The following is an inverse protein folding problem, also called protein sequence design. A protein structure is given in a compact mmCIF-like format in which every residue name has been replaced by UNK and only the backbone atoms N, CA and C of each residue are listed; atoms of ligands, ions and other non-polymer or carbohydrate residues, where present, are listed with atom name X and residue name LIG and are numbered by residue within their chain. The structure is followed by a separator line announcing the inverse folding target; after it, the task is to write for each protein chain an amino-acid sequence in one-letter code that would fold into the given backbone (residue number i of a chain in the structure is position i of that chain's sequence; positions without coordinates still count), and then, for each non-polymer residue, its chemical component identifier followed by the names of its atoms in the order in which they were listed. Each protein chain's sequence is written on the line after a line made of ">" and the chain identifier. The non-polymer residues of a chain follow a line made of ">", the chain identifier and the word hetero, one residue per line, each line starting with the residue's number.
data_IF_416167121365
#
_entry.id   IF_416167121365
#
_cell.length_a   1.000
_cell.length_b   1.000
_cell.length_c   1.000
_cell.angle_alpha   90.00
_cell.angle_beta   90.00
_cell.angle_gamma   90.00
#
_symmetry.space_group_name_H-M   'P 1'
#
loop_
_entity.id
_entity.type
_entity.pdbx_description
1 polymer ?
#
# COMPACT_ATOMS: atom_id res chain seq x y z
N UNK A 1 82.84 -27.55 36.99
CA UNK A 1 82.44 -26.52 37.36
C UNK A 1 83.11 -25.20 36.84
N UNK A 2 82.91 -23.98 36.08
CA UNK A 2 81.77 -23.63 35.41
C UNK A 2 82.41 -22.80 34.72
N UNK A 3 81.26 -23.33 33.21
CA UNK A 3 80.06 -22.74 32.84
C UNK A 3 80.34 -21.42 32.02
N UNK A 4 79.93 -22.21 30.39
CA UNK A 4 79.55 -20.90 29.57
C UNK A 4 78.92 -20.15 29.82
N UNK A 5 78.43 -18.82 29.40
CA UNK A 5 77.66 -17.81 30.05
C UNK A 5 76.54 -17.56 28.30
N UNK A 6 75.60 -17.83 27.86
CA UNK A 6 75.25 -18.10 26.91
C UNK A 6 74.15 -16.29 26.99
N UNK A 7 74.42 -15.24 26.10
CA UNK A 7 73.66 -14.18 25.93
C UNK A 7 72.27 -14.38 25.43
N UNK A 8 71.18 -14.41 26.35
CA UNK A 8 69.89 -14.64 25.55
C UNK A 8 69.73 -12.89 24.72
N UNK A 9 69.25 -12.64 23.58
CA UNK A 9 68.55 -11.37 23.37
C UNK A 9 67.22 -11.09 23.16
N UNK A 10 66.45 -11.21 23.90
CA UNK A 10 64.84 -11.11 23.55
C UNK A 10 64.71 -10.24 23.03
N UNK A 11 63.92 -10.56 21.66
CA UNK A 11 63.29 -9.47 20.99
C UNK A 11 61.94 -9.57 21.42
N UNK A 12 61.36 -7.81 21.95
CA UNK A 12 60.19 -7.70 21.83
C UNK A 12 59.55 -7.58 20.69
N UNK A 13 58.69 -8.56 20.05
CA UNK A 13 57.66 -8.46 19.24
C UNK A 13 56.69 -7.09 20.01
N UNK A 14 56.37 -6.12 19.00
CA UNK A 14 55.61 -5.75 19.26
C UNK A 14 53.90 -6.25 19.04
N UNK A 15 53.53 -5.71 20.13
CA UNK A 15 52.12 -5.91 20.27
C UNK A 15 51.11 -5.44 19.46
N UNK A 16 50.56 -6.32 18.64
CA UNK A 16 49.72 -6.27 17.49
C UNK A 16 48.33 -5.59 18.05
N UNK A 17 47.85 -4.22 17.77
CA UNK A 17 46.64 -3.66 18.11
C UNK A 17 45.91 -4.55 17.62
N UNK A 18 44.60 -5.11 18.49
CA UNK A 18 43.61 -5.76 17.98
C UNK A 18 43.21 -5.25 16.79
N UNK A 19 42.69 -6.37 16.02
CA UNK A 19 41.87 -5.88 14.81
C UNK A 19 40.16 -5.67 15.22
N UNK A 20 39.59 -4.77 14.81
CA UNK A 20 38.34 -5.04 15.23
C UNK A 20 37.27 -6.21 14.32
N UNK A 21 36.54 -7.16 15.66
CA UNK A 21 36.47 -8.52 15.11
C UNK A 21 35.73 -8.18 13.89
N UNK A 22 35.48 -8.99 13.07
CA UNK A 22 34.32 -8.65 12.15
C UNK A 22 32.99 -8.42 12.88
N UNK A 23 32.33 -7.73 12.22
CA UNK A 23 30.90 -8.30 13.05
C UNK A 23 30.07 -9.56 12.51
N UNK A 24 29.63 -10.15 13.34
CA UNK A 24 28.71 -11.84 13.17
C UNK A 24 28.00 -11.55 13.14
N UNK A 25 26.81 -10.87 11.82
CA UNK A 25 25.78 -11.11 11.97
C UNK A 25 24.46 -12.12 11.44
N UNK A 26 24.20 -12.47 12.61
CA UNK A 26 23.04 -13.62 12.45
C UNK A 26 22.03 -12.63 12.24
N UNK A 27 20.95 -13.66 11.42
CA UNK A 27 19.20 -14.11 10.80
C UNK A 27 19.41 -15.40 12.24
N UNK A 28 18.08 -14.86 12.94
CA UNK A 28 16.97 -15.39 13.64
C UNK A 28 15.81 -15.47 13.30
N UNK A 29 15.01 -16.22 12.98
CA UNK A 29 13.59 -16.02 12.47
C UNK A 29 12.47 -17.16 12.93
N UNK A 30 11.55 -16.53 13.35
CA UNK A 30 10.54 -17.64 14.12
C UNK A 30 8.88 -17.60 13.04
N UNK A 31 8.36 -18.58 13.90
CA UNK A 31 7.26 -18.65 12.77
C UNK A 31 6.19 -19.19 13.85
N UNK A 32 4.74 -18.06 14.03
CA UNK A 32 3.72 -18.81 14.89
C UNK A 32 2.62 -19.60 13.88
N UNK A 33 2.04 -20.05 13.90
CA UNK A 33 0.97 -21.08 13.36
C UNK A 33 -0.25 -20.97 13.75
N UNK A 34 -1.43 -21.27 13.33
CA UNK A 34 -2.72 -21.81 14.00
C UNK A 34 -3.25 -20.76 15.03
N UNK A 35 -3.70 -20.76 16.27
CA UNK A 35 -3.64 -20.37 17.35
C UNK A 35 -2.86 -19.43 17.98
N UNK A 36 -1.58 -19.83 17.65
CA UNK A 36 -0.03 -19.00 18.34
C UNK A 36 -0.01 -17.54 17.64
N UNK A 37 -0.90 -17.71 16.58
CA UNK A 37 -0.54 -16.18 15.70
C UNK A 37 -1.99 -15.50 16.01
N UNK A 38 -1.37 -13.79 16.29
CA UNK A 38 -2.53 -12.99 17.27
C UNK A 38 -1.52 -11.90 16.50
N UNK A 39 -2.82 -10.72 16.51
CA UNK A 39 -2.31 -8.69 16.30
C UNK A 39 -1.26 -8.56 16.90
N UNK A 40 -1.08 -9.22 17.88
CA UNK A 40 0.60 -8.88 19.04
C UNK A 40 1.73 -9.29 18.62
N UNK A 41 1.62 -10.34 17.53
CA UNK A 41 2.96 -11.23 16.69
C UNK A 41 3.75 -11.48 17.78
N UNK A 42 3.66 -12.81 18.98
CA UNK A 42 4.16 -12.96 20.08
C UNK A 42 5.04 -14.44 19.56
N UNK A 43 6.33 -13.56 19.03
CA UNK A 43 7.28 -14.47 19.14
C UNK A 43 8.45 -14.61 20.57
N UNK A 44 9.18 -15.80 20.55
CA UNK A 44 10.15 -15.73 21.61
C UNK A 44 11.43 -15.12 21.62
N UNK A 45 11.78 -15.40 20.61
CA UNK A 45 13.66 -14.62 20.34
C UNK A 45 12.99 -13.20 19.51
N UNK A 46 12.34 -13.02 19.06
CA UNK A 46 11.51 -11.72 18.26
C UNK A 46 11.32 -10.94 19.14
N UNK A 47 11.78 -9.69 18.70
CA UNK A 47 10.68 -8.45 19.53
C UNK A 47 9.16 -8.39 19.14
N UNK A 48 8.18 -8.04 19.80
CA UNK A 48 6.98 -7.50 19.06
C UNK A 48 7.62 -6.29 18.25
N UNK A 49 6.38 -6.11 17.05
CA UNK A 49 6.98 -4.73 16.17
C UNK A 49 6.55 -3.48 17.08
N UNK A 50 7.21 -2.28 16.76
CA UNK A 50 7.27 -1.29 17.37
C UNK A 50 6.92 -0.35 16.63
N UNK A 51 6.31 0.30 16.80
CA UNK A 51 5.26 2.02 16.65
C UNK A 51 6.57 3.37 16.91
N UNK A 52 7.65 2.71 17.16
CA UNK A 52 8.64 3.91 17.49
C UNK A 52 9.63 3.66 17.42
N UNK A 53 10.53 3.28 16.34
CA UNK A 53 11.72 2.91 15.85
C UNK A 53 12.67 3.96 14.98
N UNK A 54 13.65 3.84 14.59
CA UNK A 54 14.36 4.89 13.60
C UNK A 54 13.47 5.10 11.79
N UNK A 55 13.19 4.08 11.58
CA UNK A 55 11.82 3.68 10.65
C UNK A 55 10.59 4.08 10.89
N UNK A 56 10.20 4.47 11.29
CA UNK A 56 8.89 4.86 12.13
C UNK A 56 8.26 6.40 11.13
N UNK A 57 9.70 6.98 11.30
CA UNK A 57 9.43 8.60 10.40
C UNK A 57 10.44 8.09 8.89
N UNK A 58 10.80 7.23 8.60
CA UNK A 58 11.48 7.09 7.18
C UNK A 58 10.54 7.04 6.03
N UNK A 59 11.27 7.59 4.87
CA UNK A 59 10.67 8.01 3.66
C UNK A 59 10.41 6.51 2.91
N UNK A 60 9.38 5.57 2.87
CA UNK A 60 9.20 4.41 2.44
C UNK A 60 8.86 4.79 0.65
N UNK A 61 10.11 4.17 -0.17
CA UNK A 61 9.60 4.08 -1.54
C UNK A 61 9.68 2.21 -2.74
N UNK A 62 8.69 2.21 -3.42
CA UNK A 62 9.02 1.27 -4.19
C UNK A 62 9.91 1.99 -5.23
N UNK A 63 11.05 1.10 -5.58
CA UNK A 63 12.17 1.51 -6.63
C UNK A 63 11.85 0.36 -7.31
N UNK A 64 11.82 -0.71 -7.68
CA UNK A 64 11.72 -1.41 -8.31
C UNK A 64 10.47 -2.64 -7.93
N UNK A 65 9.63 -3.09 -9.32
CA UNK A 65 8.26 -3.77 -9.10
C UNK A 65 7.21 -2.75 -8.44
N UNK A 66 5.64 -3.59 -8.64
CA UNK A 66 4.77 -2.72 -7.96
C UNK A 66 3.58 -2.97 -6.95
N UNK A 67 3.52 -2.22 -6.45
CA UNK A 67 1.92 -2.85 -5.32
C UNK A 67 1.33 -3.70 -6.12
N UNK A 68 0.72 -4.39 -5.39
CA UNK A 68 -0.61 -5.08 -5.53
C UNK A 68 -1.82 -3.96 -4.98
N UNK A 69 -2.92 -3.78 -6.21
CA UNK A 69 -3.72 -3.14 -5.61
C UNK A 69 -5.12 -3.49 -4.50
N UNK A 70 -4.59 -4.49 -4.45
CA UNK A 70 -5.51 -5.41 -2.75
C UNK A 70 -4.65 -4.75 -1.68
N UNK A 71 -3.09 -4.92 -1.54
CA UNK A 71 -2.23 -4.39 -0.47
C UNK A 71 -2.87 -3.25 0.17
N UNK A 72 -1.48 -2.68 0.78
CA UNK A 72 -1.31 -1.93 1.82
C UNK A 72 -0.11 -0.58 0.95
N UNK A 73 -0.68 0.20 1.63
CA UNK A 73 0.96 1.02 1.21
C UNK A 73 2.20 0.61 1.78
N UNK A 74 3.39 1.19 0.53
CA UNK A 74 4.38 0.85 1.21
C UNK A 74 4.96 1.54 2.83
N UNK A 75 3.84 2.63 3.14
CA UNK A 75 3.79 3.45 4.10
C UNK A 75 3.78 2.45 5.67
N UNK A 76 2.65 1.34 5.45
CA UNK A 76 2.32 0.24 6.27
C UNK A 76 3.31 -0.28 6.93
N UNK A 77 4.90 -0.32 6.35
CA UNK A 77 6.02 -1.55 6.62
C UNK A 77 6.27 -0.54 7.77
N UNK A 78 6.24 0.98 8.04
CA UNK A 78 6.85 1.59 9.02
C UNK A 78 5.91 2.59 9.96
N UNK A 79 4.41 2.32 9.94
CA UNK A 79 3.25 2.99 10.63
C UNK A 79 2.75 2.58 11.95
N UNK A 80 3.36 1.18 12.92
CA UNK A 80 2.97 0.43 13.66
C UNK A 80 1.73 -0.01 13.93
N UNK A 81 1.15 -0.15 12.50
CA UNK A 81 -0.18 -1.07 12.64
C UNK A 81 0.13 -2.24 11.94
N UNK A 82 -0.70 -3.16 12.45
CA UNK A 82 -0.23 -4.59 12.85
C UNK A 82 -1.87 -5.00 12.14
N UNK A 83 -1.78 -6.44 11.34
CA UNK A 83 -3.04 -6.91 11.07
C UNK A 83 -3.37 -7.73 12.16
N UNK A 84 -4.33 -7.93 12.51
CA UNK A 84 -5.51 -8.35 13.49
C UNK A 84 -5.69 -10.13 12.77
N UNK A 85 -5.59 -10.35 11.44
CA UNK A 85 -6.19 -11.24 10.88
C UNK A 85 -4.72 -11.88 10.19
N UNK A 86 -4.78 -13.39 9.67
CA UNK A 86 -4.07 -14.14 8.79
C UNK A 86 -3.92 -13.58 7.61
N UNK A 87 -5.24 -13.14 6.88
CA UNK A 87 -5.49 -13.02 5.73
C UNK A 87 -6.03 -10.92 5.00
N UNK A 88 -5.55 -10.20 5.84
CA UNK A 88 -5.93 -8.71 5.77
C UNK A 88 -4.78 -8.02 4.76
N UNK A 89 -5.21 -8.12 3.37
CA UNK A 89 -4.56 -7.57 2.29
C UNK A 89 -4.27 -5.72 2.85
N UNK A 90 -5.39 -5.18 3.44
CA UNK A 90 -5.38 -3.85 3.23
C UNK A 90 -4.54 -3.52 4.58
N UNK A 91 -4.38 -4.57 5.59
CA UNK A 91 -2.87 -4.01 6.50
C UNK A 91 -1.70 -4.74 6.22
N UNK A 92 -1.38 -5.11 5.11
CA UNK A 92 -0.44 -6.05 4.44
C UNK A 92 0.09 -4.61 3.24
N UNK A 93 1.31 -5.06 2.79
CA UNK A 93 2.20 -4.66 1.78
C UNK A 93 2.58 -5.84 1.05
N UNK A 94 2.42 -5.67 -0.30
CA UNK A 94 3.06 -6.80 -1.06
C UNK A 94 2.89 -6.47 -2.28
N UNK A 95 3.76 -7.03 -3.35
CA UNK A 95 3.91 -6.70 -4.99
C UNK A 95 3.16 -7.70 -5.41
N UNK A 96 2.75 -6.98 -6.69
CA UNK A 96 1.76 -7.38 -7.58
C UNK A 96 1.15 -8.82 -8.06
N UNK A 97 0.63 -9.54 -8.08
CA UNK A 97 0.59 -11.50 -8.77
C UNK A 97 1.61 -11.18 -10.02
N UNK A 98 2.18 -12.00 -10.00
CA UNK A 98 2.98 -12.69 -10.88
C UNK A 98 4.88 -11.76 -11.08
N UNK A 99 4.52 -10.64 -10.48
CA UNK A 99 5.78 -10.11 -10.33
C UNK A 99 6.97 -10.67 -9.92
N UNK A 100 8.10 -10.61 -10.00
CA UNK A 100 9.75 -11.29 -9.31
C UNK A 100 9.84 -10.90 -8.06
N UNK A 101 9.16 -10.21 -7.08
CA UNK A 101 9.13 -8.87 -6.55
C UNK A 101 9.58 -7.66 -6.70
N UNK A 102 10.12 -7.20 -5.90
CA UNK A 102 10.69 -5.76 -6.21
C UNK A 102 11.59 -4.96 -4.91
N UNK A 103 11.86 -3.84 -5.05
CA UNK A 103 12.76 -3.28 -4.38
C UNK A 103 12.55 -2.07 -3.19
N UNK A 104 12.69 -2.24 -1.86
CA UNK A 104 11.88 -1.09 -0.85
C UNK A 104 13.12 -0.40 -0.56
N UNK A 105 13.07 0.83 -0.87
CA UNK A 105 13.50 1.50 -0.16
C UNK A 105 12.96 2.31 1.23
N UNK A 106 14.15 2.07 2.38
CA UNK A 106 13.93 2.73 3.27
C UNK A 106 14.86 4.35 3.56
N UNK A 107 14.89 5.40 3.34
CA UNK A 107 15.72 6.56 3.96
C UNK A 107 15.08 6.80 5.59
N UNK A 108 16.05 6.88 6.51
CA UNK A 108 15.62 7.12 7.81
C UNK A 108 15.87 8.51 7.94
N UNK A 109 16.33 9.41 7.30
CA UNK A 109 16.78 10.67 6.96
C UNK A 109 17.65 11.13 7.25
N UNK A 110 18.79 10.56 8.20
CA UNK A 110 19.63 10.71 8.71
C UNK A 110 20.64 9.48 8.91
N UNK A 111 21.95 9.31 8.96
CA UNK A 111 22.61 8.20 9.11
C UNK A 111 22.62 7.80 10.48
N UNK A 112 22.26 6.35 10.80
CA UNK A 112 21.96 6.03 11.93
C UNK A 112 22.93 4.76 12.21
N UNK A 113 23.32 4.53 13.50
CA UNK A 113 23.62 3.63 14.08
C UNK A 113 22.78 2.43 14.04
N UNK A 114 22.32 1.60 13.53
CA UNK A 114 21.58 0.13 13.12
C UNK A 114 21.92 -0.78 14.32
N UNK A 115 21.11 -1.47 15.22
CA UNK A 115 21.69 -2.08 16.04
C UNK A 115 21.04 -4.14 15.65
N UNK A 116 19.35 -3.60 15.16
CA UNK A 116 18.64 -4.24 14.45
C UNK A 116 17.88 -4.18 13.42
N UNK A 117 17.26 -4.99 12.76
CA UNK A 117 16.27 -4.81 11.54
C UNK A 117 15.60 -5.81 11.92
N UNK A 118 14.18 -5.88 12.39
CA UNK A 118 13.41 -6.50 12.06
C UNK A 118 12.10 -6.88 11.32
N UNK A 119 11.93 -7.34 10.14
CA UNK A 119 10.37 -7.25 9.98
C UNK A 119 9.82 -9.16 9.54
N UNK A 120 8.76 -8.49 9.35
CA UNK A 120 7.15 -9.02 9.95
C UNK A 120 6.38 -9.57 8.88
N UNK A 121 5.79 -10.71 9.18
CA UNK A 121 5.09 -11.14 7.42
C UNK A 121 3.64 -12.18 8.09
N UNK A 122 1.87 -12.29 7.67
CA UNK A 122 1.45 -12.74 7.83
C UNK A 122 0.74 -13.48 7.02
N UNK A 123 0.25 -14.67 6.17
CA UNK A 123 -0.82 -14.87 5.90
C UNK A 123 -1.22 -16.81 6.25
N UNK A 124 -2.32 -17.04 5.54
CA UNK A 124 -2.74 -18.19 5.97
C UNK A 124 -1.55 -19.62 5.24
N UNK A 125 -1.38 -18.79 3.88
CA UNK A 125 -0.60 -20.01 3.00
C UNK A 125 0.87 -19.64 2.73
N UNK A 126 1.16 -19.64 1.52
CA UNK A 126 2.86 -19.71 1.14
C UNK A 126 3.14 -18.22 1.00
N UNK A 127 2.12 -17.25 1.22
CA UNK A 127 2.76 -15.93 1.11
C UNK A 127 3.43 -15.16 2.14
N UNK A 128 3.63 -16.23 3.41
CA UNK A 128 3.95 -15.78 5.14
C UNK A 128 5.32 -15.45 4.71
N UNK A 129 6.46 -16.61 4.50
CA UNK A 129 7.78 -16.58 4.31
C UNK A 129 8.14 -15.60 3.72
N UNK A 130 9.21 -14.73 4.32
CA UNK A 130 10.15 -13.71 3.44
C UNK A 130 11.37 -14.35 2.83
N UNK A 131 11.74 -14.06 1.64
CA UNK A 131 12.61 -14.11 0.79
C UNK A 131 13.34 -12.52 0.09
N UNK A 132 14.51 -12.18 0.79
CA UNK A 132 15.22 -10.85 0.61
C UNK A 132 16.73 -10.69 0.61
N UNK A 133 16.62 -9.54 0.24
CA UNK A 133 18.54 -9.23 0.45
C UNK A 133 17.94 -7.87 1.06
N UNK A 134 18.85 -7.89 2.45
CA UNK A 134 18.83 -6.82 2.93
C UNK A 134 20.57 -5.73 2.40
N UNK A 135 20.64 -4.36 2.36
CA UNK A 135 21.67 -3.57 2.19
C UNK A 135 21.37 -2.21 2.81
N UNK A 136 22.63 -1.58 2.74
CA UNK A 136 22.87 -0.26 3.95
C UNK A 136 23.61 0.77 2.93
N UNK A 137 23.41 1.55 3.33
CA UNK A 137 24.44 2.75 2.96
C UNK A 137 24.53 3.87 3.62
N UNK A 138 25.20 4.42 3.96
CA UNK A 138 25.40 6.51 4.37
C UNK A 138 25.28 7.25 3.51
N UNK A 139 24.93 6.43 1.88
CA UNK A 139 25.43 7.88 0.95
C UNK A 139 26.35 7.98 0.37
N UNK A 140 27.60 7.71 0.89
CA UNK A 140 28.88 9.03 1.17
C UNK A 140 30.04 7.90 0.00
N UNK A 141 29.56 6.47 -0.88
CA UNK A 141 30.09 6.51 -1.83
C UNK A 141 29.87 6.78 -3.04
N UNK A 142 31.59 7.59 -3.68
CA UNK A 142 31.24 8.54 -4.67
C UNK A 142 30.39 7.57 -5.94
N UNK A 143 29.71 6.16 -6.12
CA UNK A 143 28.97 5.46 -6.89
C UNK A 143 27.65 5.19 -6.11
N UNK A 144 27.18 6.36 -5.05
CA UNK A 144 26.25 5.74 -4.57
C UNK A 144 24.98 5.82 -5.29
N UNK A 145 24.20 4.99 -5.92
CA UNK A 145 22.55 5.47 -6.69
C UNK A 145 21.77 4.98 -5.09
N UNK A 146 21.32 6.07 -4.84
CA UNK A 146 20.18 5.94 -4.42
C UNK A 146 19.01 5.17 -4.60
N UNK A 147 18.78 5.41 -6.00
CA UNK A 147 17.39 4.31 -6.90
C UNK A 147 17.99 3.81 -7.47
N UNK A 148 18.68 2.56 -7.22
CA UNK A 148 19.67 1.62 -8.48
C UNK A 148 18.28 0.69 -9.36
N UNK A 149 18.35 0.91 -10.39
CA UNK A 149 17.33 0.22 -11.14
C UNK A 149 17.13 -1.61 -11.19
N UNK A 150 16.33 -2.25 -11.06
CA UNK A 150 16.07 -3.55 -10.71
C UNK A 150 16.95 -4.21 -11.27
N UNK A 151 17.56 -4.62 -12.63
CA UNK A 151 18.54 -5.32 -12.74
C UNK A 151 19.98 -4.65 -12.55
N UNK A 152 20.00 -3.57 -12.04
CA UNK A 152 21.78 -3.32 -11.44
C UNK A 152 21.94 -3.95 -9.67
N UNK A 153 23.07 -3.91 -9.47
CA UNK A 153 23.52 -4.89 -8.86
C UNK A 153 23.61 -3.48 -7.53
N UNK A 154 23.17 -4.12 -6.81
CA UNK A 154 23.34 -3.01 -5.65
C UNK A 154 24.97 -2.70 -4.80
N UNK A 155 25.58 -3.86 -4.85
CA UNK A 155 27.00 -3.84 -5.15
C UNK A 155 27.78 -2.69 -5.59
N UNK A 156 27.38 -2.74 -6.78
CA UNK A 156 28.22 -1.75 -7.45
C UNK A 156 27.77 -0.50 -7.96
N UNK A 157 26.90 -0.40 -6.89
CA UNK A 157 25.97 0.99 -6.94
C UNK A 157 25.91 1.34 -5.64
N UNK A 158 27.19 1.24 -4.72
CA UNK A 158 27.37 2.17 -3.34
C UNK A 158 26.84 1.44 -2.28
N UNK A 159 26.08 0.16 -2.44
CA UNK A 159 25.13 -0.48 -1.47
C UNK A 159 26.29 -1.48 -0.93
N UNK A 160 26.13 -1.81 0.30
CA UNK A 160 26.65 -2.81 1.18
C UNK A 160 25.76 -4.31 1.32
N UNK A 161 25.83 -5.14 1.71
CA UNK A 161 25.08 -6.39 1.98
C UNK A 161 24.97 -6.83 3.25
N UNK A 162 23.89 -6.20 3.96
CA UNK A 162 23.96 -6.73 5.25
C UNK A 162 23.52 -8.19 5.59
N UNK A 163 22.85 -8.59 5.00
CA UNK A 163 22.13 -10.01 4.96
C UNK A 163 21.05 -10.68 3.94
N UNK A 164 21.02 -12.14 3.91
CA UNK A 164 20.17 -12.87 2.84
C UNK A 164 19.16 -14.00 3.77
N UNK A 165 17.62 -13.44 3.20
CA UNK A 165 16.94 -14.20 4.66
C UNK A 165 16.20 -15.08 3.18
N UNK A 166 16.04 -16.19 4.24
CA UNK A 166 15.09 -16.99 3.26
C UNK A 166 14.30 -17.91 4.34
N UNK A 167 12.95 -17.67 4.76
CA UNK A 167 12.30 -18.49 6.06
C UNK A 167 11.99 -19.22 5.56
N UNK A 168 11.93 -19.94 4.11
CA UNK A 168 10.65 -21.02 3.51
C UNK A 168 11.20 -22.41 4.58
N UNK A 169 10.17 -22.64 5.01
CA UNK A 169 10.05 -24.06 5.53
C UNK A 169 10.85 -24.87 4.23
N UNK A 170 11.51 -26.01 5.08
CA UNK A 170 12.20 -27.10 3.77
C UNK A 170 10.97 -27.95 3.84
N UNK A 171 10.21 -28.49 4.56
CA UNK A 171 9.16 -28.95 4.38
C UNK A 171 7.99 -28.92 5.66
N UNK A 172 6.50 -28.91 5.07
CA UNK A 172 4.98 -28.78 5.75
C UNK A 172 4.46 -27.40 5.52
N UNK A 173 3.40 -27.06 5.96
CA UNK A 173 2.92 -26.09 6.05
C UNK A 173 3.49 -24.51 6.13
N UNK A 174 3.70 -23.61 5.34
CA UNK A 174 4.23 -22.37 5.26
C UNK A 174 3.57 -21.37 5.33
N UNK A 175 1.90 -21.61 6.15
CA UNK A 175 1.40 -20.32 6.04
C UNK A 175 1.49 -20.25 7.73
N UNK A 176 1.86 -18.74 8.21
CA UNK A 176 1.65 -18.33 9.34
C UNK A 176 1.93 -16.59 9.61
N UNK A 177 2.09 -16.35 10.96
CA UNK A 177 3.06 -14.94 11.14
C UNK A 177 4.90 -15.42 10.92
N UNK A 178 5.50 -14.72 10.26
CA UNK A 178 6.89 -14.98 10.15
C UNK A 178 7.50 -13.38 11.25
N UNK A 179 8.71 -13.58 11.88
CA UNK A 179 9.60 -12.49 12.55
C UNK A 179 11.04 -13.18 11.65
N UNK A 180 11.51 -12.29 11.50
CA UNK A 180 13.09 -11.86 10.96
C UNK A 180 13.74 -11.14 11.74
N UNK A 181 14.65 -11.39 12.68
CA UNK A 181 16.03 -10.41 13.15
C UNK A 181 16.92 -10.45 12.34
N UNK A 182 17.51 -9.56 12.28
CA UNK A 182 19.16 -9.64 12.09
C UNK A 182 19.47 -8.43 12.99
N UNK A 183 20.68 -9.02 13.23
CA UNK A 183 21.60 -7.99 14.41
C UNK A 183 22.89 -8.73 14.40
N UNK A 184 24.03 -8.06 15.08
CA UNK A 184 25.15 -8.90 15.60
C UNK A 184 25.24 -9.63 16.86
N UNK A 185 25.64 -10.81 16.33
CA UNK A 185 25.91 -11.80 17.80
C UNK A 185 26.32 -11.33 18.53
N UNK A 186 27.21 -10.02 19.04
CA UNK A 186 27.82 -9.51 19.99
C UNK A 186 27.16 -8.42 20.57
N UNK A 187 25.84 -7.94 19.78
CA UNK A 187 24.92 -7.39 19.71
C UNK A 187 25.53 -5.46 19.72
N UNK A 188 27.22 -5.96 18.79
CA UNK A 188 27.03 -4.60 17.86
C UNK A 188 26.29 -3.96 17.06
N UNK A 189 26.44 -2.99 16.49
CA UNK A 189 25.75 -2.00 15.32
C UNK A 189 26.37 -3.03 14.41
N UNK A 190 24.86 -2.92 13.43
CA UNK A 190 24.97 -4.20 11.96
C UNK A 190 25.80 -2.82 10.78
N UNK A 191 26.31 -1.57 11.35
CA UNK A 191 26.67 -0.55 10.73
C UNK A 191 25.86 1.19 10.95
N UNK A 192 26.68 1.78 9.98
CA UNK A 192 25.99 3.50 10.06
C UNK A 192 25.36 3.25 8.71
N UNK A 193 23.72 3.39 8.65
CA UNK A 193 23.09 3.81 7.26
C UNK A 193 22.66 4.65 7.86
N UNK A 194 21.98 5.19 6.56
CA UNK A 194 20.95 6.27 6.34
C UNK A 194 19.75 5.55 5.47
N UNK A 195 20.19 4.75 4.57
CA UNK A 195 19.51 4.12 3.65
C UNK A 195 19.40 2.63 3.54
N UNK A 196 18.28 2.07 3.90
CA UNK A 196 18.16 0.67 3.76
C UNK A 196 17.27 0.07 2.51
N UNK A 197 17.67 -1.01 2.10
CA UNK A 197 17.10 -1.53 0.90
C UNK A 197 17.42 -3.08 0.59
N UNK A 198 15.51 -3.71 0.76
CA UNK A 198 14.82 -4.57 0.81
C UNK A 198 15.08 -5.12 -0.78
N UNK A 199 15.45 -5.61 -1.22
CA UNK A 199 15.62 -6.49 -2.19
C UNK A 199 14.98 -7.81 -1.87
N UNK A 200 13.62 -7.89 -2.42
CA UNK A 200 12.45 -8.28 -2.07
C UNK A 200 12.24 -9.90 -3.50
N UNK A 201 11.94 -10.91 -3.12
CA UNK A 201 12.17 -12.06 -4.26
C UNK A 201 10.52 -12.36 -4.33
N UNK A 202 9.62 -13.27 -4.90
CA UNK A 202 8.81 -14.10 -4.92
C UNK A 202 9.22 -15.20 -4.23
N UNK A 203 7.98 -16.05 -2.77
CA UNK A 203 8.60 -16.95 -2.78
C UNK A 203 8.39 -18.29 -2.76
N UNK A 204 7.58 -18.05 -3.91
CA UNK A 204 7.11 -19.04 -5.39
C UNK A 204 7.19 -18.50 -6.44
N UNK A 205 7.86 -18.84 -7.45
CA UNK A 205 8.03 -17.96 -9.09
C UNK A 205 7.19 -19.17 -9.56
N UNK A 206 6.69 -19.95 -9.14
CA UNK A 206 5.60 -20.95 -10.01
C UNK A 206 4.47 -20.42 -9.65
N UNK A 207 4.06 -20.20 -8.17
CA UNK A 207 3.00 -19.53 -8.12
C UNK A 207 2.48 -17.90 -8.48
N UNK A 208 1.71 -17.43 -9.07
CA UNK A 208 1.44 -16.12 -9.49
C UNK A 208 1.22 -15.44 -8.14
N UNK A 209 1.10 -16.11 -7.23
CA UNK A 209 0.71 -15.02 -5.80
C UNK A 209 1.62 -15.50 -4.52
N UNK A 210 2.61 -15.84 -5.23
CA UNK A 210 4.00 -16.14 -4.13
C UNK A 210 3.93 -14.94 -3.73
N UNK A 211 3.60 -13.83 -3.70
CA UNK A 211 4.53 -12.51 -3.29
C UNK A 211 4.18 -12.12 -1.48
N UNK A 212 5.21 -12.27 -0.63
CA UNK A 212 5.35 -12.16 0.96
C UNK A 212 4.07 -10.85 1.26
N UNK A 213 2.89 -10.81 1.91
CA UNK A 213 2.21 -9.91 2.49
C UNK A 213 3.18 -9.16 3.50
N UNK A 214 4.25 -8.71 3.69
CA UNK A 214 4.65 -8.15 4.70
C UNK A 214 3.66 -7.38 5.73
N UNK A 215 4.14 -7.38 6.75
CA UNK A 215 3.14 -6.45 8.06
C UNK A 215 4.08 -5.20 8.21
N UNK A 216 5.31 -5.11 8.80
CA UNK A 216 6.31 -4.03 9.32
C UNK A 216 7.68 -4.70 9.29
N UNK A 217 8.48 -3.31 9.11
CA UNK A 217 10.04 -3.22 9.08
C UNK A 217 10.29 -2.36 10.45
N UNK A 218 10.95 -2.86 11.66
CA UNK A 218 11.66 -2.11 12.48
C UNK A 218 12.83 -1.83 12.70
N UNK A 219 13.82 -0.85 12.34
CA UNK A 219 15.23 -0.59 12.77
C UNK A 219 15.45 0.54 14.16
N UNK A 220 15.79 -0.79 14.96
CA UNK A 220 16.66 -0.34 16.09
C UNK A 220 17.78 0.09 16.17
N UNK A 221 17.85 1.45 16.49
CA UNK A 221 19.03 2.26 16.76
C UNK A 221 19.05 2.37 18.57
N UNK A 222 18.03 2.03 19.24
CA UNK A 222 18.45 1.78 20.56
C UNK A 222 17.90 2.78 21.12
N UNK A 223 17.19 3.79 20.42
CA UNK A 223 16.43 5.18 20.97
C UNK A 223 14.46 5.51 20.44
N UNK A 224 14.16 6.07 21.28
CA UNK A 224 12.67 5.87 20.88
C UNK A 224 12.19 6.77 20.21
N UNK A 225 11.92 6.94 19.05
CA UNK A 225 11.52 7.63 18.03
C UNK A 225 9.85 7.70 18.20
N UNK A 226 9.50 8.87 18.29
CA UNK A 226 8.30 9.38 18.74
C UNK A 226 7.41 9.52 16.83
N UNK A 227 6.40 8.57 16.45
CA UNK A 227 5.68 8.92 14.86
C UNK A 227 5.22 10.57 15.12
N UNK A 228 5.89 11.12 13.78
CA UNK A 228 5.76 12.54 13.37
C UNK A 228 4.15 12.52 12.71
N UNK A 229 3.35 13.15 12.72
CA UNK A 229 1.98 12.84 12.21
C UNK A 229 1.90 12.86 11.12
N UNK A 230 1.67 11.92 10.40
CA UNK A 230 1.99 12.63 9.01
C UNK A 230 0.64 13.07 8.75
N UNK A 231 0.57 14.91 8.03
CA UNK A 231 -0.39 15.47 7.77
C UNK A 231 -1.73 14.99 6.88
N UNK A 232 -2.83 14.79 7.36
CA UNK A 232 -4.30 14.78 6.54
C UNK A 232 -3.45 15.09 4.77
N UNK A 233 -4.65 14.63 3.76
CA UNK A 233 -3.66 15.21 2.49
C UNK A 233 -3.89 14.58 0.98
N UNK A 234 -3.65 14.56 0.10
CA UNK A 234 -3.54 14.01 -1.38
C UNK A 234 -2.26 14.31 -1.86
N UNK A 235 -1.58 13.37 -1.62
CA UNK A 235 -0.07 13.30 -2.20
C UNK A 235 0.04 13.23 -4.14
N UNK A 236 0.63 13.46 -4.71
CA UNK A 236 0.12 13.39 -6.36
C UNK A 236 1.51 13.29 -6.75
N UNK A 237 1.92 11.92 -7.23
CA UNK A 237 2.76 11.82 -7.87
C UNK A 237 2.97 11.94 -9.51
N UNK A 238 3.75 12.86 -10.03
CA UNK A 238 3.93 13.01 -11.19
C UNK A 238 4.90 13.17 -11.95
N UNK A 239 6.10 11.96 -10.87
CA UNK A 239 7.62 12.36 -10.79
C UNK A 239 8.01 11.62 -12.30
N UNK A 240 7.12 10.29 -13.03
CA UNK A 240 7.05 9.73 -14.34
C UNK A 240 6.39 10.46 -15.56
N UNK A 241 6.08 11.65 -15.29
CA UNK A 241 5.27 12.43 -15.92
C UNK A 241 5.91 14.12 -15.71
N UNK A 242 6.56 14.46 -15.40
CA UNK A 242 6.94 15.92 -14.88
C UNK A 242 6.29 16.84 -15.62
N UNK A 243 6.41 16.79 -17.01
CA UNK A 243 5.40 18.00 -18.13
C UNK A 243 3.86 18.19 -17.50
N UNK A 244 3.65 17.19 -16.75
CA UNK A 244 2.13 17.21 -16.31
C UNK A 244 1.96 18.85 -15.15
N UNK A 245 3.32 18.38 -14.65
CA UNK A 245 3.46 19.64 -13.01
C UNK A 245 2.60 20.77 -12.79
N UNK A 246 2.34 21.76 -14.16
CA UNK A 246 1.81 22.61 -14.22
C UNK A 246 0.38 22.50 -14.18
N UNK A 247 -0.33 21.95 -14.70
CA UNK A 247 -1.49 21.40 -14.64
C UNK A 247 -2.04 20.50 -13.64
N UNK A 248 -1.15 19.44 -13.10
CA UNK A 248 -1.15 19.11 -11.32
C UNK A 248 -1.29 20.10 -10.26
N UNK A 249 -0.45 21.04 -10.16
CA UNK A 249 -1.06 21.90 -9.37
C UNK A 249 -1.48 22.63 -9.51
N UNK A 250 -1.95 23.35 -10.58
CA UNK A 250 -2.92 24.52 -10.84
C UNK A 250 -4.11 24.65 -11.14
N UNK A 251 -4.68 22.81 -11.46
CA UNK A 251 -6.27 22.48 -11.94
C UNK A 251 -6.17 21.16 -10.80
N UNK A 252 -5.87 20.01 -10.93
CA UNK A 252 -6.27 19.04 -10.32
C UNK A 252 -6.13 19.26 -8.91
N UNK A 253 -4.60 19.52 -7.93
CA UNK A 253 -4.80 19.41 -6.23
C UNK A 253 -5.97 20.22 -5.81
N UNK A 254 -6.21 21.73 -6.42
CA UNK A 254 -7.39 22.06 -5.88
C UNK A 254 -8.66 21.47 -6.18
N UNK A 255 -9.18 21.21 -7.04
CA UNK A 255 -10.31 20.53 -7.30
C UNK A 255 -10.57 19.33 -6.41
N UNK A 256 -9.15 18.37 -5.88
CA UNK A 256 -8.87 17.09 -5.42
C UNK A 256 -9.39 17.79 -3.68
N UNK A 257 -8.79 18.55 -2.91
CA UNK A 257 -8.49 19.22 -2.26
C UNK A 257 -10.11 19.79 -1.68
N UNK A 258 -10.90 20.55 -2.60
CA UNK A 258 -11.63 20.90 -2.37
C UNK A 258 -12.84 19.57 -2.07
N UNK A 259 -13.13 18.60 -3.28
CA UNK A 259 -13.81 17.77 -3.58
C UNK A 259 -13.90 16.54 -2.30
N UNK A 260 -12.74 15.89 -2.25
CA UNK A 260 -12.51 14.88 -1.30
C UNK A 260 -13.83 15.28 0.07
N UNK A 261 -13.53 16.46 0.61
CA UNK A 261 -14.12 16.36 1.79
C UNK A 261 -15.73 16.31 1.34
N UNK A 262 -16.04 17.22 0.80
CA UNK A 262 -17.47 16.89 -0.05
C UNK A 262 -17.93 15.39 0.00
N UNK A 263 -16.80 14.62 -1.04
CA UNK A 263 -17.42 13.15 -1.24
C UNK A 263 -17.62 12.38 -0.17
N UNK A 264 -16.43 12.77 1.05
CA UNK A 264 -16.54 12.10 2.47
C UNK A 264 -17.77 12.60 3.27
N UNK A 265 -18.57 13.69 2.86
CA UNK A 265 -19.78 14.02 3.58
C UNK A 265 -21.21 13.50 3.22
N UNK A 266 -21.03 13.49 1.50
CA UNK A 266 -22.09 12.93 0.79
C UNK A 266 -22.22 11.31 1.34
N UNK A 267 -21.01 10.67 1.26
CA UNK A 267 -20.85 8.83 1.70
C UNK A 267 -21.08 8.47 3.22
N UNK A 268 -21.44 9.24 4.37
CA UNK A 268 -21.36 8.56 5.26
C UNK A 268 -21.99 7.18 5.97
N UNK A 269 -21.35 6.61 6.60
CA UNK A 269 -21.88 5.73 7.55
C UNK A 269 -21.55 5.25 9.31
N UNK A 270 -22.03 4.84 10.10
CA UNK A 270 -22.17 5.11 11.29
C UNK A 270 -20.49 4.40 11.49
N UNK A 271 -19.93 5.10 12.15
CA UNK A 271 -18.96 4.77 13.06
C UNK A 271 -17.50 4.31 11.90
N UNK A 272 -17.63 5.08 10.74
CA UNK A 272 -16.86 5.05 9.23
C UNK A 272 -16.11 6.21 9.77
N UNK A 273 -14.45 6.43 9.32
CA UNK A 273 -13.78 7.49 9.20
C UNK A 273 -13.10 7.21 7.99
N UNK A 274 -13.39 7.80 6.77
CA UNK A 274 -12.85 8.10 5.44
C UNK A 274 -11.05 8.35 5.93
N UNK A 275 -10.32 7.50 4.34
CA UNK A 275 -9.17 7.89 4.97
C UNK A 275 -8.59 9.40 4.96
N UNK A 276 -8.03 9.79 6.04
CA UNK A 276 -7.17 10.99 6.21
C UNK A 276 -6.25 11.46 4.85
N UNK A 277 -5.43 10.19 4.34
CA UNK A 277 -4.83 10.41 3.31
C UNK A 277 -4.68 9.55 2.32
N UNK A 278 -4.23 10.43 0.77
CA UNK A 278 -4.26 9.06 -0.03
C UNK A 278 -2.93 9.57 -1.22
N UNK A 279 -3.07 8.72 -2.41
CA UNK A 279 -1.99 8.97 -3.10
C UNK A 279 -2.76 9.18 -4.48
N UNK A 280 -2.69 9.66 -5.21
CA UNK A 280 -2.89 10.01 -7.20
C UNK A 280 -1.58 9.55 -7.95
N UNK A 281 -1.25 9.37 -8.80
CA UNK A 281 -0.12 8.31 -9.14
C UNK A 281 -0.62 8.64 -10.43
N UNK A 282 0.02 9.67 -11.57
CA UNK A 282 0.20 9.46 -12.60
C UNK A 282 1.25 9.04 -13.49
N UNK A 283 1.21 7.63 -14.17
CA UNK A 283 1.80 6.51 -14.94
C UNK A 283 2.27 6.91 -16.01
N UNK A 284 3.51 7.12 -16.59
CA UNK A 284 4.04 7.43 -17.65
C UNK A 284 3.58 6.13 -18.76
N UNK A 285 3.57 5.01 -18.04
CA UNK A 285 3.64 3.69 -18.76
C UNK A 285 1.82 2.62 -18.50
N UNK A 286 1.21 3.14 -18.88
CA UNK A 286 -0.42 2.52 -18.40
C UNK A 286 -1.43 2.93 -19.15
N UNK A 287 -2.35 1.67 -19.46
CA UNK A 287 -3.32 1.22 -19.91
C UNK A 287 -4.73 1.66 -19.73
N UNK A 288 -5.67 2.50 -20.34
CA UNK A 288 -6.95 3.01 -19.86
C UNK A 288 -7.21 4.11 -19.18
N UNK A 289 -7.76 4.65 -18.12
CA UNK A 289 -7.74 5.67 -17.96
C UNK A 289 -7.38 5.93 -15.89
N UNK A 290 -8.10 5.31 -15.22
CA UNK A 290 -7.45 5.33 -14.04
C UNK A 290 -8.31 4.42 -13.10
N UNK A 291 -7.57 3.95 -12.36
CA UNK A 291 -8.40 2.91 -11.33
C UNK A 291 -7.81 3.28 -9.72
N UNK A 292 -8.46 3.02 -9.00
CA UNK A 292 -8.67 2.73 -7.71
C UNK A 292 -8.53 1.50 -6.51
N UNK A 293 -7.29 1.95 -5.94
CA UNK A 293 -6.88 0.52 -5.22
C UNK A 293 -7.07 0.94 -3.55
N UNK A 294 -7.54 0.40 -3.27
CA UNK A 294 -7.86 1.20 -1.36
C UNK A 294 -7.93 3.02 -1.14
N UNK A 295 -6.31 3.34 -0.54
CA UNK A 295 -5.93 4.71 -0.91
C UNK A 295 -5.37 5.28 -1.87
N UNK A 296 -5.06 4.67 -3.14
CA UNK A 296 -4.25 4.69 -3.84
C UNK A 296 -5.20 4.93 -5.16
N UNK A 297 -4.57 6.18 -5.98
CA UNK A 297 -5.42 6.34 -7.24
C UNK A 297 -4.35 5.98 -8.08
N UNK A 298 -4.49 5.73 -9.21
CA UNK A 298 -3.19 5.59 -10.47
C UNK A 298 -3.72 5.59 -11.40
N UNK A 299 -3.31 6.80 -12.38
CA UNK A 299 -4.14 7.33 -13.79
C UNK A 299 -3.22 7.06 -14.58
N UNK A 300 -3.67 7.18 -15.74
CA UNK A 300 -2.87 6.65 -17.45
C UNK A 300 -2.26 8.41 -17.88
N UNK A 301 -1.21 8.02 -17.89
CA UNK A 301 -0.29 9.34 -17.95
C UNK A 301 -0.80 10.12 -19.61
N UNK A 302 -0.74 8.52 -20.57
CA UNK A 302 -0.99 8.91 -22.07
C UNK A 302 -2.43 9.46 -22.26
N UNK A 303 -3.30 8.89 -21.54
CA UNK A 303 -4.89 9.21 -21.81
C UNK A 303 -5.26 10.77 -21.12
N UNK A 304 -4.57 11.07 -20.02
CA UNK A 304 -4.54 12.38 -18.50
C UNK A 304 -4.14 13.42 -20.05
N UNK A 305 -3.08 13.24 -20.92
CA UNK A 305 -2.27 14.29 -21.32
C UNK A 305 -3.27 14.54 -22.93
N UNK A 306 -4.34 13.54 -22.96
CA UNK A 306 -4.94 14.04 -24.23
C UNK A 306 -6.88 14.80 -23.69
N UNK A 307 -6.68 14.86 -22.83
CA UNK A 307 -8.29 14.82 -21.53
C UNK A 307 -8.06 15.98 -20.67
N UNK A 308 -6.84 16.95 -20.57
CA UNK A 308 -6.37 17.65 -19.63
C UNK A 308 -7.53 18.82 -19.24
N UNK A 309 -8.16 19.19 -20.77
CA UNK A 309 -8.89 20.19 -20.29
C UNK A 309 -10.65 19.24 -20.89
N UNK A 310 -10.94 18.31 -21.02
CA UNK A 310 -11.84 17.41 -20.53
C UNK A 310 -12.25 16.71 -19.65
N UNK A 311 -12.43 15.25 -19.85
CA UNK A 311 -12.70 14.53 -18.88
C UNK A 311 -11.43 14.32 -17.42
N UNK A 312 -10.52 14.55 -17.47
CA UNK A 312 -9.20 14.20 -16.60
C UNK A 312 -9.32 14.33 -15.37
N UNK A 313 -9.91 15.76 -14.99
CA UNK A 313 -10.15 15.96 -13.89
C UNK A 313 -11.35 15.33 -12.73
N UNK A 314 -12.21 15.12 -13.95
CA UNK A 314 -14.23 13.99 -13.87
C UNK A 314 -13.06 12.84 -13.63
N UNK A 315 -12.74 12.40 -14.16
CA UNK A 315 -12.18 10.63 -13.88
C UNK A 315 -11.32 10.62 -12.87
N UNK A 316 -10.52 11.24 -11.92
CA UNK A 316 -10.05 11.63 -10.85
C UNK A 316 -10.77 11.78 -9.83
N UNK A 317 -11.64 12.90 -9.98
CA UNK A 317 -13.41 12.81 -9.17
C UNK A 317 -14.20 11.22 -8.74
N UNK A 318 -14.32 10.82 -9.94
CA UNK A 318 -14.66 9.40 -9.87
C UNK A 318 -13.72 7.96 -8.57
N UNK A 319 -12.64 8.45 -9.67
CA UNK A 319 -11.51 7.17 -8.56
C UNK A 319 -11.84 7.97 -6.61
N UNK A 320 -12.15 9.09 -6.57
CA UNK A 320 -11.65 9.51 -5.11
C UNK A 320 -13.17 8.70 -4.63
N UNK A 321 -14.31 8.72 -5.22
CA UNK A 321 -15.15 8.38 -4.61
C UNK A 321 -14.84 7.03 -4.33
N UNK A 322 -14.27 6.19 -4.92
CA UNK A 322 -13.75 4.83 -4.59
C UNK A 322 -13.17 4.68 -3.45
N UNK A 323 -12.21 5.53 -3.54
CA UNK A 323 -11.12 5.54 -1.97
C UNK A 323 -11.97 6.17 -0.60
N UNK A 324 -13.40 6.69 -1.10
CA UNK A 324 -14.40 7.01 0.37
C UNK A 324 -15.43 6.07 0.18
N UNK A 325 -15.67 5.18 -0.98
CA UNK A 325 -16.40 3.48 -0.97
C UNK A 325 -15.81 2.97 0.14
N UNK A 326 -14.35 2.39 0.63
CA UNK A 326 -13.55 1.47 0.65
C UNK A 326 -14.80 0.21 1.50
N UNK A 327 -15.64 -0.57 0.32
CA UNK A 327 -16.27 -1.26 0.97
C UNK A 327 -16.29 -2.27 1.52
N UNK A 328 -14.72 -2.93 1.31
CA UNK A 328 -13.78 -4.27 2.09
C UNK A 328 -14.44 -5.31 1.13
N UNK A 329 -13.69 -6.50 1.56
CA UNK A 329 -14.75 -7.46 1.89
C UNK A 329 -15.17 -8.34 2.87
N UNK A 330 -16.63 -8.10 3.07
CA UNK A 330 -17.27 -8.88 4.38
C UNK A 330 -17.39 -10.36 3.34
N UNK A 331 -16.12 -10.87 4.79
CA UNK A 331 -16.07 -12.53 5.08
C UNK A 331 -17.79 -13.05 4.60
N UNK A 332 -17.84 -14.46 4.23
CA UNK A 332 -18.92 -14.89 3.91
C UNK A 332 -19.99 -14.36 3.08
N UNK A 333 -19.99 -12.49 2.98
CA UNK A 333 -20.79 -11.87 2.74
C UNK A 333 -21.05 -12.01 1.28
N UNK A 334 -22.25 -11.50 0.22
CA UNK A 334 -22.04 -11.19 -1.09
C UNK A 334 -21.59 -10.03 -1.65
N UNK A 335 -20.62 -10.31 -2.21
CA UNK A 335 -20.27 -8.91 -3.40
C UNK A 335 -20.67 -8.16 -3.33
N UNK A 336 -20.80 -6.65 -3.15
CA UNK A 336 -21.65 -5.20 -3.61
C UNK A 336 -21.93 -5.63 -5.30
N UNK A 337 -23.04 -4.93 -5.94
CA UNK A 337 -23.04 -5.16 -7.18
C UNK A 337 -22.41 -3.93 -7.78
N UNK A 338 -21.52 -4.45 -8.33
CA UNK A 338 -20.43 -3.61 -9.29
C UNK A 338 -21.03 -2.63 -10.02
N UNK A 339 -22.32 -2.14 -10.51
CA UNK A 339 -23.25 -1.59 -11.31
C UNK A 339 -23.55 -0.46 -9.89
N UNK A 340 -24.03 -0.66 -9.36
CA UNK A 340 -23.83 0.38 -8.33
C UNK A 340 -22.59 0.91 -7.59
N UNK A 341 -21.78 0.18 -7.34
CA UNK A 341 -20.55 0.62 -7.02
C UNK A 341 -19.91 1.99 -8.00
N UNK A 342 -20.14 1.57 -9.25
CA UNK A 342 -19.42 2.49 -10.48
C UNK A 342 -20.35 3.48 -10.58
N UNK A 343 -21.97 3.13 -10.43
CA UNK A 343 -22.82 4.21 -10.84
C UNK A 343 -23.57 5.41 -9.43
N UNK A 344 -22.87 5.21 -8.37
CA UNK A 344 -22.68 5.87 -7.16
C UNK A 344 -21.39 6.75 -7.63
N UNK A 345 -20.56 6.45 -7.95
CA UNK A 345 -19.30 6.98 -8.37
C UNK A 345 -19.57 8.05 -9.69
N UNK A 346 -19.96 7.51 -10.41
CA UNK A 346 -20.39 8.77 -11.83
C UNK A 346 -21.32 9.56 -11.54
N UNK A 347 -22.71 9.01 -10.19
CA UNK A 347 -23.60 10.15 -9.88
C UNK A 347 -22.81 11.23 -9.38
N UNK A 348 -22.07 11.18 -8.22
CA UNK A 348 -21.34 12.29 -7.59
C UNK A 348 -20.25 12.88 -9.02
N UNK A 349 -19.66 12.26 -9.56
CA UNK A 349 -18.70 12.80 -10.84
C UNK A 349 -19.74 14.06 -11.56
N UNK A 350 -21.04 12.83 -12.79
CA UNK A 350 -21.70 13.56 -13.62
C UNK A 350 -22.72 14.47 -13.31
N UNK A 351 -23.09 14.47 -11.86
CA UNK A 351 -24.66 14.98 -11.79
C UNK A 351 -23.90 16.09 -10.50
N UNK A 352 -22.98 15.84 -9.77
CA UNK A 352 -22.69 17.01 -8.50
C UNK A 352 -22.01 17.46 -8.90
N UNK A 353 -20.62 16.98 -9.38
CA UNK A 353 -19.06 17.57 -9.90
C UNK A 353 -19.42 18.22 -11.46
N UNK A 354 -19.75 17.76 -12.55
CA UNK A 354 -19.50 17.99 -13.94
C UNK A 354 -20.67 18.81 -14.13
N UNK A 355 -20.84 19.99 -14.77
CA UNK A 355 -21.54 20.79 -15.33
C UNK A 355 -22.67 20.44 -15.81
N UNK A 356 -23.90 20.90 -15.57
CA UNK A 356 -25.12 20.52 -16.43
C UNK A 356 -24.89 20.18 -17.76
N UNK A 357 -24.67 20.47 -18.91
CA UNK A 357 -24.72 20.73 -20.23
C UNK A 357 -23.82 19.10 -20.53
N UNK A 358 -23.13 18.98 -19.57
CA UNK A 358 -22.35 17.78 -19.88
C UNK A 358 -22.91 16.13 -19.21
N UNK A 359 -23.99 16.64 -18.64
CA UNK A 359 -24.46 15.61 -17.94
C UNK A 359 -24.68 14.42 -18.74
N UNK A 360 -24.68 12.82 -18.66
CA UNK A 360 -25.07 11.64 -19.92
C UNK A 360 -26.64 11.81 -19.99
N UNK A 361 -27.17 11.17 -20.97
CA UNK A 361 -28.10 11.34 -21.74
C UNK A 361 -28.46 9.38 -21.74
N UNK A 362 -28.62 8.53 -21.54
CA UNK A 362 -28.09 7.52 -21.93
C UNK A 362 -29.73 6.76 -22.26
N UNK A 363 -29.43 6.49 -24.18
CA UNK A 363 -30.79 5.64 -24.56
C UNK A 363 -31.34 4.42 -23.48
N UNK A 364 -32.64 5.19 -23.03
CA UNK A 364 -33.31 4.56 -21.83
C UNK A 364 -34.02 3.05 -22.66
N UNK A 365 -34.27 3.15 -23.43
CA UNK A 365 -34.96 2.18 -24.32
C UNK A 365 -33.86 0.94 -24.78
N UNK A 366 -33.12 1.12 -24.60
CA UNK A 366 -31.92 0.36 -24.69
C UNK A 366 -31.03 -0.21 -23.87
N UNK A 367 -30.60 0.88 -23.00
CA UNK A 367 -29.87 0.56 -21.35
C UNK A 367 -30.59 -0.10 -20.25
N UNK A 368 -29.71 -0.62 -19.30
CA UNK A 368 -30.00 -1.68 -18.44
C UNK A 368 -29.70 -0.44 -17.38
N UNK A 369 -30.27 -0.60 -15.64
CA UNK A 369 -29.59 0.17 -14.79
C UNK A 369 -28.36 -0.76 -14.22
N UNK A 370 -28.04 -2.00 -15.01
CA UNK A 370 -27.09 -2.55 -14.55
C UNK A 370 -25.68 -2.57 -15.62
N UNK A 371 -25.63 -1.23 -16.11
CA UNK A 371 -25.08 -1.30 -17.34
C UNK A 371 -24.09 -0.10 -16.69
N UNK A 372 -23.81 -0.12 -15.12
CA UNK A 372 -22.85 0.99 -14.58
C UNK A 372 -22.92 2.48 -14.98
N UNK A 373 -21.84 2.95 -14.87
CA UNK A 373 -21.36 4.46 -15.14
C UNK A 373 -22.31 4.99 -15.34
N UNK A 374 -22.25 5.77 -16.24
CA UNK A 374 -22.96 7.08 -16.48
C UNK A 374 -24.72 6.43 -17.07
N UNK A 375 -25.06 5.06 -16.93
CA UNK A 375 -26.49 5.16 -17.31
C UNK A 375 -26.73 4.99 -15.94
N UNK A 376 -26.02 3.90 -15.14
CA UNK A 376 -26.96 4.09 -13.57
C UNK A 376 -26.70 5.13 -13.00
N UNK A 377 -25.32 6.36 -13.35
CA UNK A 377 -25.37 7.21 -12.63
C UNK A 377 -26.81 8.55 -12.79
N UNK A 378 -27.24 8.28 -14.30
CA UNK A 378 -28.52 9.20 -14.65
C UNK A 378 -29.63 8.43 -14.20
N UNK A 379 -29.49 7.41 -13.31
CA UNK A 379 -30.91 6.10 -13.41
C UNK A 379 -30.98 7.12 -11.38
N UNK A 380 -29.79 7.01 -11.44
CA UNK A 380 -29.82 7.06 -9.71
C UNK A 380 -30.00 8.60 -9.32
N UNK A 381 -29.72 9.64 -10.06
CA UNK A 381 -29.95 10.86 -10.38
C UNK A 381 -31.50 11.33 -10.43
N UNK A 382 -32.30 10.29 -11.59
CA UNK A 382 -33.61 10.41 -11.31
C UNK A 382 -34.51 10.34 -9.62
N UNK A 383 -33.74 8.81 -9.66
CA UNK A 383 -34.35 8.30 -7.66
C UNK A 383 -34.18 9.45 -6.83
N UNK A 384 -32.82 9.84 -6.71
CA UNK A 384 -32.73 11.39 -5.95
C UNK A 384 -33.41 12.35 -6.37
N UNK A 385 -34.03 12.25 -6.95
CA UNK A 385 -34.70 13.89 -7.26
C UNK A 385 -36.47 13.64 -7.24
N UNK A 386 -36.57 12.33 -7.76
CA UNK A 386 -38.42 12.19 -7.54
C UNK A 386 -38.69 10.95 -6.63
N UNK A 387 -38.25 9.78 -6.02
CA UNK A 387 -38.47 9.10 -4.83
C UNK A 387 -37.94 9.33 -3.43
N UNK A 388 -36.63 9.68 -3.41
CA UNK A 388 -35.92 9.73 -2.47
C UNK A 388 -34.57 10.08 -2.04
N UNK A 389 -34.55 11.18 -1.87
CA UNK A 389 -33.56 12.10 -1.79
C UNK A 389 -31.81 11.85 -0.90
N UNK A 390 -32.48 10.52 -0.17
CA UNK A 390 -31.29 9.88 0.66
C UNK A 390 -30.81 8.41 -0.08
N UNK A 391 -31.47 7.69 -1.00
CA UNK A 391 -31.34 6.71 -1.31
C UNK A 391 -30.25 6.48 -1.75
N UNK A 392 -29.21 7.07 -2.20
CA UNK A 392 -27.69 6.50 -2.75
C UNK A 392 -26.73 6.56 -0.69
N UNK A 393 -27.07 7.69 -0.55
CA UNK A 393 -26.81 7.81 0.93
C UNK A 393 -26.82 6.69 1.66
N UNK A 394 -28.20 6.12 1.52
CA UNK A 394 -28.65 4.70 2.63
C UNK A 394 -28.22 3.39 1.50
N UNK A 395 -28.20 3.34 0.30
CA UNK A 395 -27.16 2.29 -0.12
C UNK A 395 -26.45 2.23 -0.31
N UNK A 396 -24.89 3.29 -0.36
CA UNK A 396 -24.03 3.05 0.32
C UNK A 396 -23.34 2.90 1.84
N UNK A 397 -24.42 3.31 2.34
CA UNK A 397 -24.11 2.78 4.05
C UNK A 397 -24.36 1.09 4.17
N UNK A 398 -25.42 0.66 3.48
CA UNK A 398 -25.77 -0.67 3.11
C UNK A 398 -24.77 -1.52 3.13
N UNK A 399 -24.36 -1.03 1.54
CA UNK A 399 -23.07 -1.70 0.67
C UNK A 399 -21.12 -1.78 1.66
N UNK A 400 -21.18 -0.50 2.66
CA UNK A 400 -20.17 -0.33 3.40
C UNK A 400 -20.03 -1.44 4.27
N UNK A 401 -21.56 -1.63 5.22
CA UNK A 401 -21.42 -2.77 6.00
C UNK A 401 -21.94 -3.65 6.09
N UNK A 402 -22.04 -4.54 4.42
CA UNK A 402 -22.14 -5.65 4.20
C UNK A 402 -23.75 -5.72 4.12
N UNK A 403 -24.39 -5.37 4.16
CA UNK A 403 -25.92 -5.63 4.78
C UNK A 403 -26.80 -5.39 3.38
N UNK A 404 -25.45 -4.91 1.95
CA UNK A 404 -27.21 -4.46 0.91
C UNK A 404 -27.48 -5.67 0.00
N UNK A 405 -28.69 -5.57 -0.06
CA UNK A 405 -29.95 -6.46 -0.57
C UNK A 405 -30.89 -5.85 -1.47
N UNK A 406 -31.09 -7.01 -2.31
CA UNK A 406 -32.40 -6.28 -3.51
C UNK A 406 -33.42 -5.64 -2.97
N UNK A 407 -33.76 -6.35 -1.85
CA UNK A 407 -35.16 -5.90 -0.97
C UNK A 407 -35.00 -4.54 -0.58
N UNK A 408 -33.71 -3.80 -0.41
CA UNK A 408 -33.35 -2.58 0.10
C UNK A 408 -34.24 -1.22 -0.65
N UNK A 409 -34.02 -1.80 -1.62
CA UNK A 409 -34.50 -0.74 -2.77
C UNK A 409 -36.06 -0.80 -2.50
N UNK A 410 -37.36 -1.86 -2.16
CA UNK A 410 -38.48 -1.52 -1.59
C UNK A 410 -38.85 -0.97 -0.60
N UNK A 411 -37.74 -1.77 0.91
CA UNK A 411 -37.74 -0.33 1.73
C UNK A 411 -37.86 0.92 1.38
N UNK A 412 -36.92 1.37 1.13
CA UNK A 412 -36.28 2.51 0.46
C UNK A 412 -37.46 3.83 0.04
N UNK A 413 -38.57 2.65 -0.94
CA UNK A 413 -38.86 3.06 -1.79
C UNK A 413 -40.36 2.84 -2.23
N UNK A 414 -41.08 1.78 -1.84
CA UNK A 414 -42.07 1.16 -1.50
C UNK A 414 -41.95 0.49 -3.05
N UNK A 415 -40.76 0.36 -4.02
CA UNK A 415 -40.57 -0.69 -4.76
C UNK A 415 -39.60 -1.53 -5.36
N UNK A 416 -39.43 -2.20 -6.19
CA UNK A 416 -38.51 -3.20 -6.87
C UNK A 416 -37.37 -2.18 -7.69
N UNK A 417 -36.33 -2.62 -7.73
CA UNK A 417 -35.74 -1.70 -8.62
C UNK A 417 -35.90 -1.74 -10.42
N UNK A 418 -36.60 -3.19 -10.67
CA UNK A 418 -37.20 -3.24 -11.86
C UNK A 418 -38.40 -2.11 -12.27
N UNK A 419 -39.51 -2.35 -11.18
CA UNK A 419 -40.41 -0.78 -11.43
C UNK A 419 -39.18 0.46 -11.28
N UNK A 420 -38.40 0.77 -10.38
CA UNK A 420 -37.98 1.84 -10.04
C UNK A 420 -37.52 2.41 -11.97
N UNK A 421 -36.74 1.00 -12.45
CA UNK A 421 -35.93 1.37 -13.43
C UNK A 421 -37.45 1.57 -14.78
N UNK A 422 -38.34 0.74 -14.95
CA UNK A 422 -39.58 0.85 -15.51
C UNK A 422 -40.04 2.31 -15.45
N UNK A 423 -40.34 3.07 -14.54
CA UNK A 423 -40.48 4.33 -14.62
C UNK A 423 -39.67 5.28 -15.23
N UNK A 424 -38.59 5.10 -14.81
CA UNK A 424 -37.43 6.09 -15.29
C UNK A 424 -37.09 6.08 -17.00
N UNK A 425 -37.59 4.37 -17.82
CA UNK A 425 -37.96 4.38 -18.67
C UNK A 425 -38.39 5.23 -19.36
N UNK A 426 -40.23 5.28 -18.81
CA UNK A 426 -41.40 5.84 -19.18
C UNK A 426 -41.51 7.29 -19.02
N UNK A 427 -40.60 7.66 -17.85
CA UNK A 427 -40.20 8.98 -17.70
C UNK A 427 -39.43 10.21 -19.36
N UNK A 428 -38.74 8.88 -19.58
CA UNK A 428 -38.25 9.48 -20.89
C UNK A 428 -39.12 9.42 -22.19
N UNK A 429 -40.08 8.72 -22.39
CA UNK A 429 -40.49 8.65 -23.99
C UNK A 429 -41.86 9.74 -23.71
N UNK A 430 -42.07 10.32 -22.53
CA UNK A 430 -43.15 11.54 -22.94
C UNK A 430 -42.46 12.61 -23.79
N UNK A 431 -41.78 12.78 -24.21
CA UNK A 431 -41.07 14.09 -25.21
C UNK A 431 -41.52 14.29 -26.73
#
# INVERSE_FOLDING_TARGET
>A
MNGLAARWMTALLPLGLPAPAAAEIQVVWERNAGQTASAAFPFKAIPAPSASDAATNAEVALIAGEADPNGADADALVDGQLPTGSDQPGANFFFRAGSPGGRILLDLRQVTAIRRVTTYSWHPGGRGPQVYRLYGSDGADGRFQARPAREADPLQSGWTLIAAVDTRPKEGERGGQYGVRIADASGAPLGRYRYLLLDASSTDPADRFGQTFYSEIDVDDGAVHAAKPRPPGIAIDYSETPELKDWVETKLRPVLETWYPKIVAMLPSEGYRAPSRLTVTIQKDMEGVAYTAGTRVVCAGPWFKKNLEGEAVGAVIHELVHVVQQYGRVRGGAPNPGWLVEGVADYIRWFLYEPPHLRPKPDRARAKYTDSYRVTAAFLNHLMTTENDQIVKRLNAAMREGRYRPELWTELTGKTVDELWARYVEAGGTR
#
